data_IF_232855555154
#
_entry.id   IF_232855555154
#
_cell.length_a   1.000
_cell.length_b   1.000
_cell.length_c   1.000
_cell.angle_alpha   90.00
_cell.angle_beta   90.00
_cell.angle_gamma   90.00
#
_symmetry.space_group_name_H-M   'P 1'
#
loop_
_entity.id
_entity.type
_entity.pdbx_description
1 polymer ?
#
# COMPACT_ATOMS: atom_id res chain seq x y z
N UNK A 1 -0.92 -8.38 -8.88
CA UNK A 1 -1.51 -7.13 -7.93
C UNK A 1 -3.18 -7.35 -7.86
N UNK A 2 -3.50 -7.01 -8.54
CA UNK A 2 -5.12 -7.13 -8.61
C UNK A 2 -6.32 -8.50 -8.28
N UNK A 3 -5.51 -9.24 -9.11
CA UNK A 3 -5.93 -11.11 -8.89
C UNK A 3 -5.88 -11.61 -7.71
N UNK A 4 -4.79 -10.84 -7.26
CA UNK A 4 -4.45 -11.79 -5.81
C UNK A 4 -5.27 -10.73 -4.52
N UNK A 5 -6.11 -9.72 -4.78
CA UNK A 5 -6.67 -9.51 -3.86
C UNK A 5 -8.28 -8.97 -3.92
N UNK A 6 -8.49 -9.11 -4.95
CA UNK A 6 -9.99 -9.23 -5.55
C UNK A 6 -10.40 -7.56 -5.57
N UNK A 7 -9.22 -6.59 -5.72
CA UNK A 7 -9.46 -5.19 -5.97
C UNK A 7 -10.16 -4.67 -7.01
N UNK A 8 -11.35 -4.30 -6.75
CA UNK A 8 -11.99 -3.54 -8.12
C UNK A 8 -11.79 -2.65 -8.60
N UNK A 9 -10.34 -1.94 -8.73
CA UNK A 9 -9.97 -1.27 -9.06
C UNK A 9 -8.16 -1.21 -8.59
N UNK A 10 -7.28 -0.57 -9.51
CA UNK A 10 -5.79 -0.30 -9.74
C UNK A 10 -6.00 0.50 -8.46
N UNK A 11 -4.92 0.21 -7.01
CA UNK A 11 -4.46 1.28 -6.17
C UNK A 11 -4.03 2.12 -6.28
N UNK A 12 -4.19 3.23 -5.81
CA UNK A 12 -3.65 4.86 -5.96
C UNK A 12 -2.97 4.64 -4.99
N UNK A 13 -1.65 5.50 -5.52
CA UNK A 13 -0.35 5.28 -5.23
C UNK A 13 -0.08 6.95 -4.91
N UNK A 14 -0.17 7.40 -3.37
CA UNK A 14 -0.40 8.61 -2.57
C UNK A 14 1.55 8.92 -2.40
N UNK A 15 1.68 10.03 -3.15
CA UNK A 15 3.33 10.59 -3.03
C UNK A 15 3.91 11.63 -2.31
N UNK A 16 2.40 12.39 -2.11
CA UNK A 16 2.63 14.17 -1.58
C UNK A 16 3.12 14.22 0.04
N UNK A 17 4.03 14.56 -0.08
CA UNK A 17 4.82 14.76 1.28
C UNK A 17 5.71 13.60 2.61
N UNK A 18 5.98 12.51 2.10
CA UNK A 18 6.57 11.86 2.40
C UNK A 18 8.35 11.89 2.33
N UNK A 19 8.33 12.29 1.47
CA UNK A 19 9.91 12.38 0.56
C UNK A 19 9.72 13.92 0.87
N UNK A 20 11.11 14.28 1.21
CA UNK A 20 11.68 15.95 1.11
C UNK A 20 12.30 16.00 0.23
N UNK A 21 12.45 17.10 -0.38
CA UNK A 21 13.43 17.52 -1.12
C UNK A 21 14.68 17.39 -1.24
N UNK A 22 15.39 15.78 -1.61
CA UNK A 22 16.18 15.82 -2.22
C UNK A 22 15.91 14.36 -2.83
N UNK A 23 16.52 13.74 -4.29
CA UNK A 23 16.20 12.72 -5.15
C UNK A 23 15.17 11.53 -4.82
N UNK A 24 13.69 11.49 -5.58
CA UNK A 24 12.88 11.26 -6.03
C UNK A 24 13.21 9.19 -5.54
N UNK A 25 14.52 9.14 -5.47
CA UNK A 25 15.01 7.38 -5.87
C UNK A 25 15.11 7.10 -4.32
N UNK A 26 14.87 8.00 -2.68
CA UNK A 26 14.41 7.55 -1.33
C UNK A 26 13.48 7.48 -0.43
N UNK A 27 12.26 7.92 -1.71
CA UNK A 27 10.65 8.28 -1.38
C UNK A 27 10.37 6.97 -0.73
N UNK A 28 9.65 6.99 0.59
CA UNK A 28 9.06 6.06 0.88
C UNK A 28 7.41 6.45 0.32
N UNK A 29 7.11 5.36 -0.34
CA UNK A 29 5.51 5.00 -0.73
C UNK A 29 4.48 5.15 0.00
N UNK A 30 3.51 5.55 -0.04
CA UNK A 30 2.01 5.08 0.59
C UNK A 30 1.06 4.66 -0.52
N UNK A 31 0.44 3.30 -0.47
CA UNK A 31 -0.74 2.32 -0.91
C UNK A 31 -2.17 2.58 0.08
N UNK A 32 -2.84 3.43 -0.53
CA UNK A 32 -4.27 3.79 0.10
C UNK A 32 -4.84 2.68 -0.55
N UNK A 33 -5.74 1.47 -0.15
CA UNK A 33 -6.84 0.76 -0.34
C UNK A 33 -7.73 1.00 0.50
N UNK A 34 -8.81 1.34 -0.39
CA UNK A 34 -10.29 1.27 0.30
C UNK A 34 -11.18 -0.18 0.16
N UNK A 35 -11.57 -0.61 1.51
CA UNK A 35 -12.25 -1.47 1.61
C UNK A 35 -13.53 -1.55 2.60
N UNK A 36 -14.35 -1.22 1.51
CA UNK A 36 -15.83 -1.05 2.34
C UNK A 36 -16.72 -1.86 2.45
N UNK A 37 -16.38 -2.99 2.29
CA UNK A 37 -16.71 -4.34 2.06
C UNK A 37 -16.11 -5.30 3.14
N UNK A 38 -15.22 -5.22 3.80
CA UNK A 38 -14.66 -5.85 4.39
C UNK A 38 -13.54 -7.29 3.68
N UNK A 39 -13.65 -7.06 2.71
CA UNK A 39 -13.09 -8.17 1.84
C UNK A 39 -11.47 -8.41 1.78
N UNK A 40 -10.99 -7.84 2.13
CA UNK A 40 -9.32 -7.66 2.12
C UNK A 40 -8.97 -8.22 3.21
N UNK A 41 -7.97 -9.29 3.30
CA UNK A 41 -7.31 -9.95 4.63
C UNK A 41 -6.42 -9.16 5.62
N UNK A 42 -6.20 -8.59 6.41
CA UNK A 42 -5.33 -7.95 7.22
C UNK A 42 -3.39 -8.95 7.04
N UNK A 43 -3.75 -10.10 7.37
CA UNK A 43 -2.76 -10.84 7.72
C UNK A 43 -1.95 -10.85 6.03
N UNK A 44 -2.68 -11.15 5.35
CA UNK A 44 -2.06 -11.19 3.72
C UNK A 44 -2.29 -10.06 3.42
N UNK A 45 -2.07 -8.81 3.92
CA UNK A 45 -1.36 -7.65 3.23
C UNK A 45 -0.36 -7.30 4.49
N UNK A 46 -0.26 -7.74 5.91
CA UNK A 46 1.00 -8.28 6.18
C UNK A 46 2.06 -8.29 5.70
N UNK A 47 2.08 -9.72 5.35
CA UNK A 47 2.35 -10.92 4.37
C UNK A 47 3.37 -10.52 3.31
N UNK A 48 2.19 -9.15 2.28
CA UNK A 48 2.38 -8.20 1.12
C UNK A 48 3.74 -7.20 1.68
N UNK A 49 3.44 -6.79 2.02
CA UNK A 49 4.23 -5.09 3.13
C UNK A 49 5.27 -6.45 3.25
N UNK A 50 5.39 -7.06 4.07
CA UNK A 50 6.99 -7.70 4.43
C UNK A 50 7.43 -8.33 3.23
N UNK A 51 6.92 -8.88 1.88
CA UNK A 51 8.17 -9.44 0.91
C UNK A 51 8.47 -7.58 0.19
N UNK A 52 8.06 -6.60 0.64
CA UNK A 52 8.81 -6.04 -0.23
C UNK A 52 9.54 -4.65 1.04
N UNK A 53 10.11 -5.06 2.22
CA UNK A 53 10.46 -4.43 3.19
C UNK A 53 9.56 -3.41 3.99
N UNK A 54 8.24 -3.34 3.56
CA UNK A 54 7.30 -2.37 3.90
C UNK A 54 6.43 -2.83 5.15
N UNK A 55 5.78 -1.70 5.93
CA UNK A 55 4.88 -1.76 7.02
C UNK A 55 3.62 -1.47 6.59
N UNK A 56 2.58 -2.70 7.57
CA UNK A 56 1.06 -1.95 7.49
C UNK A 56 0.75 -1.10 8.12
N UNK A 57 0.22 -0.16 8.05
CA UNK A 57 -0.34 1.32 9.16
C UNK A 57 -1.34 0.66 9.49
N UNK A 58 -1.38 0.74 11.13
CA UNK A 58 -2.20 0.77 11.63
C UNK A 58 -3.55 1.93 11.68
N UNK A 59 -4.88 1.60 11.65
CA UNK A 59 -6.05 2.38 11.31
C UNK A 59 -6.17 3.41 12.54
#
# INVERSE_FOLDING_TARGET
MVDRFGLPEEPQLVRDALAGEDDAEDAQWLVVVEDPRERLDTAALDELVSEYDGWLEAP
#
